data_IF_746571034770
#
_entry.id   IF_746571034770
#
_cell.length_a   1.000
_cell.length_b   1.000
_cell.length_c   1.000
_cell.angle_alpha   90.00
_cell.angle_beta   90.00
_cell.angle_gamma   90.00
#
_symmetry.space_group_name_H-M   'P 1'
#
loop_
_entity.id
_entity.type
_entity.pdbx_description
1 polymer ?
#
# COMPACT_ATOMS: atom_id res chain seq x y z
N UNK A 1 -3.39 -5.24 -40.02
CA UNK A 1 -3.88 -5.23 -37.92
C UNK A 1 -3.66 -3.83 -37.72
N UNK A 2 -5.07 -3.48 -37.19
CA UNK A 2 -4.96 -1.67 -36.53
C UNK A 2 -4.62 -2.35 -34.88
N UNK A 3 -3.49 -2.14 -34.38
CA UNK A 3 -3.39 -2.27 -32.74
C UNK A 3 -4.42 -1.06 -32.17
N UNK A 4 -5.18 -1.56 -31.59
CA UNK A 4 -5.89 -0.66 -30.83
C UNK A 4 -5.20 -0.34 -29.64
N UNK A 5 -4.64 0.78 -29.06
CA UNK A 5 -4.35 0.95 -27.98
C UNK A 5 -5.20 1.73 -27.46
N UNK A 6 -5.68 0.89 -26.07
CA UNK A 6 -6.42 1.20 -24.66
C UNK A 6 -6.25 1.80 -23.97
N UNK A 7 -6.33 3.01 -23.67
CA UNK A 7 -5.59 3.58 -22.30
C UNK A 7 -6.29 3.31 -21.25
N UNK A 8 -5.60 2.30 -20.40
CA UNK A 8 -6.25 1.91 -18.93
C UNK A 8 -5.93 3.38 -18.15
N UNK A 9 -6.99 3.80 -17.95
CA UNK A 9 -7.35 5.06 -16.72
C UNK A 9 -7.56 4.51 -15.36
N UNK A 10 -6.61 5.15 -14.68
CA UNK A 10 -6.02 4.69 -12.98
C UNK A 10 -6.64 6.06 -12.16
N UNK A 11 -7.96 6.07 -11.63
CA UNK A 11 -8.80 7.05 -11.02
C UNK A 11 -8.00 7.13 -9.86
N UNK A 12 -7.57 8.42 -9.51
CA UNK A 12 -5.99 8.37 -8.18
C UNK A 12 -7.75 9.42 -7.55
N UNK A 13 -8.34 8.83 -6.14
CA UNK A 13 -9.65 9.49 -5.91
C UNK A 13 -8.65 9.65 -4.18
N UNK A 14 -8.72 11.51 -3.46
CA UNK A 14 -8.46 12.03 -2.12
C UNK A 14 -9.39 11.66 -1.86
N UNK A 15 -9.39 10.73 -0.31
CA UNK A 15 -10.14 11.01 0.65
C UNK A 15 -9.70 11.86 1.67
N UNK A 16 -10.40 13.00 1.71
CA UNK A 16 -10.43 14.38 2.35
C UNK A 16 -11.60 13.88 3.75
N UNK A 17 -10.60 12.83 4.39
CA UNK A 17 -11.74 12.96 6.08
C UNK A 17 -12.13 14.62 6.78
N UNK A 18 -13.08 15.19 6.35
CA UNK A 18 -13.40 16.14 7.28
C UNK A 18 -13.58 15.66 8.90
N UNK A 19 -13.11 15.98 9.77
CA UNK A 19 -13.06 16.08 10.95
C UNK A 19 -11.82 16.64 12.15
N UNK A 20 -12.40 18.04 12.46
CA UNK A 20 -11.74 18.88 13.31
C UNK A 20 -10.46 18.29 14.26
N UNK A 21 -9.62 18.37 14.22
CA UNK A 21 -8.57 18.10 15.21
C UNK A 21 -7.31 18.07 14.99
N UNK A 22 -6.27 19.07 15.11
CA UNK A 22 -4.76 19.11 14.84
C UNK A 22 -4.23 17.86 15.21
N UNK A 23 -3.87 16.91 14.20
CA UNK A 23 -2.73 16.31 13.40
C UNK A 23 -2.33 16.01 12.12
N UNK A 24 -1.02 16.08 12.55
CA UNK A 24 -0.46 15.89 10.45
C UNK A 24 -1.61 14.89 9.80
N UNK A 25 -2.53 14.70 9.41
CA UNK A 25 -3.66 13.77 8.60
C UNK A 25 -2.56 13.56 7.26
N UNK A 26 -1.41 12.15 7.51
CA UNK A 26 -0.90 12.07 5.82
C UNK A 26 -2.43 11.63 5.22
N UNK A 27 -2.76 12.01 4.52
CA UNK A 27 -3.95 12.15 3.26
C UNK A 27 -3.33 10.95 2.28
N UNK A 28 -4.01 9.56 2.62
CA UNK A 28 -3.40 8.31 1.34
C UNK A 28 -4.46 8.33 -0.11
N UNK A 29 -3.80 8.59 -0.86
CA UNK A 29 -4.31 8.57 -1.83
C UNK A 29 -4.53 7.07 -2.13
N UNK A 30 -6.00 6.39 -2.20
CA UNK A 30 -6.56 5.00 -2.55
C UNK A 30 -6.65 4.76 -4.33
N UNK A 31 -6.07 3.80 -3.99
CA UNK A 31 -6.20 2.51 -5.97
C UNK A 31 -8.02 2.17 -5.95
N UNK A 32 -8.07 2.68 -6.98
CA UNK A 32 -9.87 2.13 -6.70
C UNK A 32 -9.64 0.52 -7.59
N UNK A 33 -10.54 -0.78 -7.13
CA UNK A 33 -10.48 -1.81 -7.85
C UNK A 33 -9.92 -1.61 -9.01
N UNK A 34 -9.16 -2.53 -9.25
CA UNK A 34 -9.09 -3.52 -11.08
C UNK A 34 -9.81 -3.27 -11.26
N UNK A 35 -10.63 -3.40 -12.15
CA UNK A 35 -11.99 -4.08 -12.72
C UNK A 35 -11.11 -5.34 -13.61
N UNK A 36 -11.63 -6.55 -13.21
CA UNK A 36 -10.61 -7.74 -13.60
C UNK A 36 -10.82 -8.46 -14.98
N UNK A 37 -11.85 -8.10 -15.63
CA UNK A 37 -12.46 -8.74 -16.67
C UNK A 37 -12.15 -8.73 -17.95
N UNK A 38 -10.71 -8.38 -18.32
CA UNK A 38 -9.75 -8.39 -19.44
C UNK A 38 -8.43 -8.22 -19.41
N UNK A 39 -7.68 -8.89 -18.65
CA UNK A 39 -6.28 -9.16 -18.28
C UNK A 39 -5.57 -10.02 -18.10
N UNK A 40 -4.60 -10.67 -19.17
CA UNK A 40 -4.15 -12.29 -19.66
C UNK A 40 -3.39 -12.36 -18.39
N UNK A 41 -2.89 -11.07 -17.30
CA UNK A 41 -2.47 -11.60 -16.42
C UNK A 41 -2.41 -10.34 -15.50
N UNK A 42 -3.36 -10.42 -14.50
CA UNK A 42 -3.36 -9.27 -13.27
C UNK A 42 -2.49 -8.76 -12.45
N UNK A 43 -1.94 -9.61 -12.05
CA UNK A 43 -0.58 -10.26 -11.25
C UNK A 43 0.52 -8.67 -11.96
N UNK A 44 0.90 -9.33 -13.44
CA UNK A 44 2.09 -8.32 -13.84
C UNK A 44 1.61 -7.06 -13.98
N UNK A 45 0.17 -6.85 -14.40
CA UNK A 45 -0.07 -5.22 -13.95
C UNK A 45 -0.74 -4.20 -13.10
N UNK A 46 -0.39 -5.09 -11.57
CA UNK A 46 -0.17 -4.69 -10.44
C UNK A 46 1.17 -4.20 -10.49
N UNK A 47 2.28 -5.05 -10.46
CA UNK A 47 3.41 -4.95 -10.66
C UNK A 47 4.10 -3.87 -10.96
N UNK A 48 3.88 -3.61 -12.14
CA UNK A 48 4.28 -2.73 -13.14
C UNK A 48 3.48 -1.50 -12.33
N UNK A 49 2.26 -0.98 -12.10
CA UNK A 49 2.12 -0.20 -11.19
C UNK A 49 2.45 0.38 -10.20
N UNK A 50 2.63 -0.65 -9.11
CA UNK A 50 3.70 -0.50 -8.02
C UNK A 50 5.17 -0.17 -7.76
N UNK A 51 5.75 -0.80 -9.00
CA UNK A 51 7.08 -0.20 -9.40
C UNK A 51 6.74 1.22 -9.75
N UNK A 52 6.30 1.84 -10.42
CA UNK A 52 5.99 3.16 -11.40
C UNK A 52 5.45 3.93 -9.88
N UNK A 53 4.73 3.86 -9.03
CA UNK A 53 4.68 4.43 -7.67
C UNK A 53 6.12 4.48 -6.53
N UNK A 54 6.90 3.30 -6.65
CA UNK A 54 7.98 3.54 -5.97
C UNK A 54 9.12 3.96 -7.39
N UNK A 55 9.05 4.35 -7.89
CA UNK A 55 9.97 4.95 -8.74
C UNK A 55 10.09 6.81 -8.42
N UNK A 56 8.51 6.71 -8.00
CA UNK A 56 7.97 8.47 -7.69
C UNK A 56 7.80 8.88 -6.35
N UNK A 57 7.62 8.01 -5.39
CA UNK A 57 8.13 8.24 -3.99
C UNK A 57 8.07 9.44 -3.48
N UNK A 58 8.52 10.37 -4.28
CA UNK A 58 9.20 12.02 -3.55
C UNK A 58 7.79 12.67 -4.43
N UNK A 59 7.12 12.26 -5.18
CA UNK A 59 5.92 13.46 -6.31
C UNK A 59 4.82 13.05 -5.61
N UNK A 60 4.54 12.04 -4.38
CA UNK A 60 3.56 11.15 -4.33
C UNK A 60 2.96 11.66 -2.42
N UNK A 61 1.91 11.89 -2.11
CA UNK A 61 1.68 11.79 -0.80
C UNK A 61 1.68 10.09 -0.49
N UNK A 62 1.25 9.91 0.58
CA UNK A 62 1.15 8.43 0.80
C UNK A 62 0.20 7.90 -0.08
N UNK A 63 0.34 6.39 0.06
CA UNK A 63 -0.55 5.36 -1.36
C UNK A 63 -0.58 4.84 -0.22
N UNK A 64 -2.12 4.00 -0.57
CA UNK A 64 -3.12 2.62 0.08
C UNK A 64 -3.18 2.04 -1.17
N UNK A 65 -2.69 0.61 -1.24
CA UNK A 65 -2.58 -0.59 -2.09
C UNK A 65 -3.63 -1.48 -1.45
N UNK A 66 -4.78 -1.34 -1.93
CA UNK A 66 -5.80 -2.41 -1.57
C UNK A 66 -6.13 -3.35 -2.56
N UNK A 67 -6.40 -4.63 -1.99
CA UNK A 67 -6.65 -5.90 -2.60
C UNK A 67 -5.40 -6.60 -3.57
N UNK A 68 -4.10 -6.36 -3.19
CA UNK A 68 -2.88 -7.11 -3.28
C UNK A 68 -2.68 -7.85 -2.45
N UNK A 69 -4.03 -9.25 -1.93
CA UNK A 69 -3.91 -10.27 -1.22
C UNK A 69 -5.01 -10.58 -1.56
N UNK A 70 -5.30 -12.48 -1.49
CA UNK A 70 -6.50 -12.69 -0.79
C UNK A 70 -7.03 -12.48 0.16
N UNK A 71 -8.14 -12.99 0.94
CA UNK A 71 -8.36 -12.65 2.16
C UNK A 71 -7.78 -14.49 2.96
N UNK A 72 -7.36 -13.53 4.14
CA UNK A 72 -6.81 -14.28 4.67
C UNK A 72 -7.73 -15.04 6.40
N UNK A 73 -7.67 -16.04 7.17
CA UNK A 73 -8.16 -16.33 8.26
C UNK A 73 -6.85 -16.05 9.17
N UNK A 74 -5.64 -15.94 9.07
CA UNK A 74 -4.49 -16.46 10.11
C UNK A 74 -3.97 -14.75 9.48
N UNK A 75 -3.39 -14.33 11.04
CA UNK A 75 -2.67 -12.96 10.92
C UNK A 75 -1.06 -13.59 11.48
N UNK A 76 -0.04 -13.85 10.07
CA UNK A 76 0.97 -14.26 10.92
C UNK A 76 1.99 -13.00 12.06
N UNK A 77 2.81 -13.65 12.97
CA UNK A 77 3.06 -12.91 14.15
C UNK A 77 4.50 -11.72 13.49
N UNK A 78 5.24 -12.87 12.76
CA UNK A 78 6.06 -12.27 11.38
C UNK A 78 5.70 -12.53 9.72
N UNK A 79 5.66 -11.25 9.08
CA UNK A 79 5.39 -11.35 7.89
C UNK A 79 5.83 -10.15 7.08
N UNK A 80 5.92 -10.67 5.93
CA UNK A 80 6.88 -10.10 4.92
C UNK A 80 6.43 -9.33 3.92
N UNK A 81 6.11 -8.11 3.91
CA UNK A 81 5.33 -6.90 3.09
C UNK A 81 5.87 -6.86 1.69
N UNK A 82 4.87 -7.26 0.89
CA UNK A 82 5.64 -7.05 -0.59
C UNK A 82 6.07 -5.76 -1.25
N UNK A 83 5.35 -4.38 -0.55
CA UNK A 83 6.01 -3.28 -0.72
C UNK A 83 7.72 -3.16 -0.16
N UNK A 84 7.49 -4.13 0.85
CA UNK A 84 9.04 -3.94 1.45
C UNK A 84 10.10 -4.66 0.56
N UNK A 85 9.25 -5.74 0.25
CA UNK A 85 10.06 -6.98 -0.51
C UNK A 85 10.75 -5.56 -1.94
N UNK A 86 10.13 -5.22 -2.44
CA UNK A 86 10.47 -4.27 -3.49
C UNK A 86 11.04 -3.11 -3.03
N UNK A 87 10.84 -2.71 -2.29
CA UNK A 87 11.89 -1.17 -1.68
C UNK A 87 13.34 -1.76 -0.96
N UNK A 88 13.82 -3.28 -0.71
CA UNK A 88 14.68 -3.56 -0.29
C UNK A 88 15.56 -4.06 -1.61
N UNK A 89 15.06 -4.63 -2.75
CA UNK A 89 15.52 -4.51 -4.44
C UNK A 89 15.76 -3.19 -4.57
N UNK A 90 15.31 -1.88 -3.95
CA UNK A 90 15.59 -0.89 -4.36
C UNK A 90 16.41 -0.07 -3.44
N UNK A 91 17.47 -0.82 -2.85
CA UNK A 91 18.39 -0.38 -1.78
C UNK A 91 18.07 -0.06 -0.63
N UNK A 92 16.86 -0.07 -0.10
CA UNK A 92 16.63 0.63 1.02
C UNK A 92 16.75 -0.57 2.34
N UNK A 93 17.02 -0.08 3.32
CA UNK A 93 17.42 -1.15 4.67
C UNK A 93 16.33 -1.21 5.70
N UNK A 94 15.77 -2.17 6.08
CA UNK A 94 14.82 -2.15 6.97
C UNK A 94 15.66 -1.61 8.28
N UNK A 95 14.85 -0.56 9.16
CA UNK A 95 15.66 0.44 10.37
C UNK A 95 15.05 -0.48 11.48
N UNK A 96 13.40 -0.62 11.47
CA UNK A 96 12.88 -1.04 12.65
C UNK A 96 11.02 -1.89 12.51
N UNK A 97 10.71 -2.22 12.83
CA UNK A 97 9.06 -2.90 12.77
C UNK A 97 8.50 -3.12 14.15
N UNK A 98 6.85 -2.50 13.66
CA UNK A 98 6.43 -3.07 15.00
C UNK A 98 4.95 -3.12 14.33
N UNK A 99 4.51 -3.64 15.58
CA UNK A 99 3.04 -4.05 15.54
C UNK A 99 2.23 -3.80 16.07
N UNK A 100 0.64 -3.07 15.59
CA UNK A 100 0.07 -2.70 16.52
C UNK A 100 -1.45 -3.10 16.10
N UNK A 101 -1.82 -3.26 17.89
CA UNK A 101 -3.36 -4.17 17.82
C UNK A 101 -4.65 -3.00 18.33
N UNK A 102 -5.02 -2.11 16.93
CA UNK A 102 -6.02 -1.19 17.85
C UNK A 102 -7.34 -2.02 17.71
N UNK A 103 -7.96 -1.97 19.15
CA UNK A 103 -9.28 -2.24 19.85
C UNK A 103 -10.42 -2.11 19.18
N UNK A 104 -9.93 -1.25 17.94
CA UNK A 104 -11.42 -0.91 17.27
C UNK A 104 -11.06 -0.89 15.53
N UNK A 105 -9.45 -1.15 15.43
CA UNK A 105 -9.02 -1.05 14.32
C UNK A 105 -8.43 -2.39 13.40
N UNK A 106 -8.26 -2.12 12.37
CA UNK A 106 -6.90 -3.43 11.64
C UNK A 106 -6.22 -3.58 12.79
N UNK A 107 -5.93 -5.34 12.81
CA UNK A 107 -4.26 -5.01 13.34
C UNK A 107 -3.57 -4.36 11.96
N UNK A 108 -1.98 -4.37 12.55
CA UNK A 108 -1.37 -3.02 11.85
C UNK A 108 0.36 -3.94 12.03
N UNK A 109 1.08 -3.95 11.11
CA UNK A 109 2.53 -4.48 11.22
C UNK A 109 3.02 -2.84 10.38
N UNK A 110 3.81 -2.41 10.64
CA UNK A 110 4.84 -1.13 10.38
C UNK A 110 6.07 -1.87 9.62
N UNK A 111 6.66 -1.06 9.09
CA UNK A 111 8.19 -1.44 8.74
C UNK A 111 8.53 -0.05 8.08
N UNK A 112 9.67 0.19 9.28
CA UNK A 112 10.83 1.70 9.15
C UNK A 112 11.80 1.28 8.06
N UNK A 113 11.69 1.89 7.12
CA UNK A 113 12.89 1.56 5.45
C UNK A 113 13.48 2.92 5.55
N UNK A 114 14.88 2.88 4.78
CA UNK A 114 15.69 3.98 4.43
C UNK A 114 16.36 4.02 3.06
N UNK A 115 16.49 4.58 2.69
CA UNK A 115 17.99 4.72 1.59
C UNK A 115 18.56 6.08 1.65
N UNK A 116 19.26 6.11 1.07
CA UNK A 116 20.46 7.53 1.18
C UNK A 116 19.52 8.90 1.01
N UNK A 117 18.69 8.46 0.51
CA UNK A 117 17.65 9.92 0.17
C UNK A 117 16.52 10.01 0.87
N UNK A 118 15.91 8.66 1.32
CA UNK A 118 14.77 8.86 1.96
C UNK A 118 14.63 7.63 3.24
N UNK A 119 13.35 8.30 3.65
CA UNK A 119 12.88 7.49 4.85
C UNK A 119 11.29 7.14 4.63
N UNK A 120 10.80 5.87 4.71
CA UNK A 120 9.66 5.45 4.21
C UNK A 120 9.07 4.49 5.30
N UNK A 121 7.82 4.98 5.64
CA UNK A 121 7.14 3.38 6.52
C UNK A 121 6.48 2.89 5.53
N UNK A 122 6.26 1.30 5.59
CA UNK A 122 5.33 0.37 5.11
C UNK A 122 4.23 -0.12 6.38
N UNK A 123 3.15 -0.05 6.00
CA UNK A 123 2.32 -0.41 6.69
C UNK A 123 1.35 -1.45 6.65
N UNK A 124 1.42 -2.88 6.90
CA UNK A 124 0.58 -3.95 6.45
C UNK A 124 -1.11 -3.83 7.11
N UNK A 125 -1.94 -3.84 6.77
CA UNK A 125 -2.74 -3.53 7.92
C UNK A 125 -4.52 -4.87 7.45
N UNK A 126 -4.78 -5.58 8.26
CA UNK A 126 -5.58 -6.24 8.33
C UNK A 126 -7.26 -5.93 8.97
N UNK A 127 -8.00 -5.83 7.59
CA UNK A 127 -9.51 -5.29 7.79
C UNK A 127 -10.17 -6.76 8.17
N UNK A 128 -10.96 -6.66 9.56
CA UNK A 128 -11.93 -7.61 9.90
C UNK A 128 -12.64 -7.47 8.94
N UNK A 129 -13.25 -8.62 7.97
CA UNK A 129 -14.42 -9.05 7.35
C UNK A 129 -15.89 -8.96 7.69
N UNK A 130 -16.22 -8.23 7.26
CA UNK A 130 -17.69 -7.83 8.07
C UNK A 130 -18.73 -9.12 7.79
N UNK A 131 -18.42 -9.79 6.01
CA UNK A 131 -19.50 -10.54 5.94
C UNK A 131 -19.42 -12.34 5.81
N UNK A 132 -17.31 -12.28 6.33
CA UNK A 132 -17.21 -14.13 6.65
C UNK A 132 -16.63 -13.32 8.03
N UNK A 133 -17.29 -14.00 8.95
CA UNK A 133 -16.68 -13.87 10.18
C UNK A 133 -14.89 -14.58 10.70
N UNK A 134 -13.69 -14.27 10.98
CA UNK A 134 -12.62 -14.86 11.03
C UNK A 134 -11.47 -14.38 9.85
N UNK A 135 -12.17 -13.92 8.94
CA UNK A 135 -11.17 -13.34 7.57
C UNK A 135 -11.15 -11.93 7.78
N UNK A 136 -9.74 -12.13 7.35
CA UNK A 136 -8.96 -10.85 7.03
C UNK A 136 -9.00 -10.23 5.45
N UNK A 137 -9.33 -8.77 5.30
CA UNK A 137 -9.01 -7.92 4.27
C UNK A 137 -7.78 -7.31 4.16
N UNK A 138 -6.36 -7.48 2.74
CA UNK A 138 -4.99 -7.12 3.05
C UNK A 138 -4.89 -5.82 2.68
N UNK A 139 -4.68 -4.87 3.22
CA UNK A 139 -3.86 -3.61 2.26
C UNK A 139 -2.61 -3.26 3.08
N UNK A 140 -1.86 -2.67 1.98
CA UNK A 140 -0.28 -1.92 2.24
C UNK A 140 -0.53 -0.86 2.03
N UNK A 141 -0.08 0.39 2.71
CA UNK A 141 0.55 1.34 2.49
C UNK A 141 1.83 2.33 2.86
N UNK A 142 2.19 2.90 2.15
CA UNK A 142 3.27 3.20 2.08
C UNK A 142 3.43 4.76 1.68
N UNK A 143 4.19 5.45 2.64
CA UNK A 143 4.89 6.81 2.65
C UNK A 143 5.91 6.84 2.82
N UNK A 144 7.28 8.00 2.17
CA UNK A 144 8.16 8.30 2.35
C UNK A 144 8.42 9.84 2.25
N UNK A 145 9.34 10.03 3.08
CA UNK A 145 10.02 11.46 3.57
C UNK A 145 11.29 11.87 2.99
N UNK A 146 11.69 12.78 2.71
CA UNK A 146 12.95 12.80 2.15
C UNK A 146 14.00 13.66 3.51
N UNK A 147 14.97 12.90 3.42
CA UNK A 147 16.05 12.99 4.99
C UNK A 147 16.57 14.10 5.09
N UNK A 148 16.56 15.21 3.79
CA UNK A 148 17.40 16.35 3.81
C UNK A 148 16.36 18.10 3.94
N UNK A 149 15.18 17.77 4.69
CA UNK A 149 13.57 18.58 4.68
C UNK A 149 13.41 18.45 6.47
#
# INVERSE_FOLDING_TARGET
MKVKIIIASIAIFTISSCGNNDSKKNNYVQTSKLNYDFIENPIQLQTRFVDSVIDNLLSRSAVEFIDMYPNTREIPEIDTLFLVFKLKHKNFKVLDSEIHNWSRGPKMISYWLESSTLQCRVDKLYHSDTTIKGTYSITERLGCLNKER
#
